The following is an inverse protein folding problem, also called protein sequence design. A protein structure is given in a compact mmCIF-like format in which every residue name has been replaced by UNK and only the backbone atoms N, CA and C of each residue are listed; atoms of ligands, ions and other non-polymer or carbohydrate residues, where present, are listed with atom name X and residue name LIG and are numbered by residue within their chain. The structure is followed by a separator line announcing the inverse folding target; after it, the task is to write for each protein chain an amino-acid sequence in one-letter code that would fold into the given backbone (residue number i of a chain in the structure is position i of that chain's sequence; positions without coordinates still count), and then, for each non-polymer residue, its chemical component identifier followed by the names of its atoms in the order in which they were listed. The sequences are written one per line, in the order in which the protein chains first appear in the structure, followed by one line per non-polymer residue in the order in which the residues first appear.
data_IF_149214199148
#
_entry.id   IF_149214199148
#
_cell.length_a   1.000
_cell.length_b   1.000
_cell.length_c   1.000
_cell.angle_alpha   90.00
_cell.angle_beta   90.00
_cell.angle_gamma   90.00
#
_symmetry.space_group_name_H-M   'P 1'
#
loop_
_entity.id
_entity.type
_entity.pdbx_description
1 polymer ?
#
# COMPACT_ATOMS: atom_id res chain seq x y z
N UNK A 1 4.81 8.89 3.49
CA UNK A 1 3.27 7.73 2.67
C UNK A 1 2.95 6.95 3.65
N UNK A 2 4.00 6.07 4.36
CA UNK A 2 3.50 5.18 5.36
C UNK A 2 2.79 5.20 6.39
N UNK A 3 3.01 6.08 6.98
CA UNK A 3 2.73 6.92 8.01
C UNK A 3 1.24 7.27 7.98
N UNK A 4 0.38 7.85 6.51
CA UNK A 4 -0.27 7.95 6.04
C UNK A 4 -1.06 6.70 5.48
N UNK A 5 -0.86 6.05 5.05
CA UNK A 5 -1.37 4.34 4.91
C UNK A 5 -1.55 3.91 6.10
N UNK A 6 -0.84 3.83 7.03
CA UNK A 6 -0.88 3.35 8.49
C UNK A 6 -2.16 4.01 9.31
N UNK A 7 -2.71 5.35 9.37
CA UNK A 7 -3.74 5.56 9.62
C UNK A 7 -4.57 5.69 8.84
N UNK A 8 -4.96 5.75 7.59
CA UNK A 8 -5.95 5.17 7.26
C UNK A 8 -6.38 3.81 6.92
N UNK A 9 -5.52 3.21 6.91
CA UNK A 9 -5.70 1.36 7.10
C UNK A 9 -6.20 1.22 8.22
N UNK A 10 -5.83 1.76 9.86
CA UNK A 10 -6.44 1.58 10.86
C UNK A 10 -7.55 2.57 11.33
N UNK A 11 -8.23 3.81 9.82
CA UNK A 11 -9.44 3.79 10.15
C UNK A 11 -10.62 2.97 9.44
N UNK A 12 -9.74 2.42 8.28
CA UNK A 12 -10.91 1.79 7.74
C UNK A 12 -11.17 0.62 8.83
N UNK A 13 -10.02 0.08 9.28
CA UNK A 13 -10.36 -0.88 10.43
C UNK A 13 -11.46 -0.89 10.84
N UNK A 14 -11.44 0.32 11.85
CA UNK A 14 -12.12 1.09 12.89
C UNK A 14 -13.43 0.72 12.46
N UNK A 15 -14.05 1.20 10.98
CA UNK A 15 -15.16 1.28 10.36
C UNK A 15 -15.72 -0.59 9.76
N UNK A 16 -14.83 -1.36 10.08
CA UNK A 16 -14.83 -2.73 9.91
C UNK A 16 -15.11 -2.53 7.89
N UNK A 17 -14.52 -1.98 7.38
CA UNK A 17 -14.63 -1.80 5.71
C UNK A 17 -13.82 -3.15 5.14
N UNK A 18 -14.78 -3.93 4.54
CA UNK A 18 -13.70 -5.04 3.73
C UNK A 18 -12.64 -3.84 2.81
N UNK A 19 -11.87 -5.22 2.53
CA UNK A 19 -10.84 -4.98 1.72
C UNK A 19 -11.25 -4.52 0.31
N UNK A 20 -12.03 -5.33 -0.17
CA UNK A 20 -12.63 -4.37 -1.89
C UNK A 20 -13.37 -2.51 -1.81
N UNK A 21 -13.53 -2.62 -0.46
CA UNK A 21 -14.64 -1.27 -0.12
C UNK A 21 -13.18 -0.71 0.29
N UNK A 22 -12.42 -0.51 0.49
CA UNK A 22 -11.29 0.30 1.41
C UNK A 22 -10.50 0.48 -0.38
N UNK A 23 -10.43 -0.04 -0.94
CA UNK A 23 -10.24 0.52 -2.33
C UNK A 23 -10.77 1.34 -3.04
N UNK A 24 -12.33 0.98 -3.07
CA UNK A 24 -13.00 2.09 -3.37
C UNK A 24 -13.29 3.69 -2.78
N UNK A 25 -12.90 3.41 -1.15
CA UNK A 25 -12.82 4.60 -0.65
C UNK A 25 -11.74 5.42 -0.51
N UNK A 26 -10.49 4.88 -1.17
CA UNK A 26 -9.24 5.54 -0.90
C UNK A 26 -9.65 6.61 -1.96
N UNK A 27 -10.33 7.01 -3.45
CA UNK A 27 -10.38 7.80 -3.82
C UNK A 27 -10.87 9.33 -3.40
N UNK A 28 -11.60 9.02 -2.24
CA UNK A 28 -12.35 10.16 -1.95
C UNK A 28 -11.29 10.63 -0.49
N UNK A 29 -10.04 10.52 -0.18
CA UNK A 29 -9.05 10.46 1.01
C UNK A 29 -7.74 11.27 -0.01
N UNK A 30 -7.69 11.06 -1.45
CA UNK A 30 -6.29 11.60 -2.00
C UNK A 30 -7.01 12.99 -2.34
N UNK A 31 -5.34 13.72 -1.87
CA UNK A 31 -5.62 15.60 -2.64
C UNK A 31 -5.34 15.45 -4.31
N UNK A 32 -5.34 16.25 -5.01
CA UNK A 32 -5.42 16.66 -6.30
C UNK A 32 -4.40 15.65 -7.28
N UNK A 33 -3.18 15.67 -6.69
CA UNK A 33 -2.27 15.00 -7.49
C UNK A 33 -1.78 13.55 -7.39
N UNK A 34 -2.26 13.17 -6.05
CA UNK A 34 -2.37 12.02 -5.89
C UNK A 34 -3.55 10.89 -6.13
N UNK A 35 -4.45 11.71 -6.50
CA UNK A 35 -5.71 11.39 -7.19
C UNK A 35 -5.72 11.35 -8.76
N UNK A 36 -4.82 12.24 -9.39
CA UNK A 36 -4.44 12.54 -10.68
C UNK A 36 -3.25 10.77 -10.82
N UNK A 37 -2.65 10.34 -10.29
CA UNK A 37 -1.98 9.53 -10.29
C UNK A 37 -2.66 8.17 -10.09
N UNK A 38 -3.57 8.45 -9.18
CA UNK A 38 -4.49 7.35 -8.93
C UNK A 38 -5.32 6.48 -10.26
N UNK A 39 -6.03 7.62 -10.79
CA UNK A 39 -7.11 7.26 -11.93
C UNK A 39 -6.11 7.01 -13.11
N UNK A 40 -5.02 7.50 -13.38
CA UNK A 40 -4.55 7.02 -14.33
C UNK A 40 -3.94 5.81 -14.48
N UNK A 41 -3.74 4.84 -12.78
CA UNK A 41 -3.28 3.73 -12.61
C UNK A 41 -3.97 2.77 -11.91
N UNK A 42 -5.12 3.21 -12.28
CA UNK A 42 -6.11 2.14 -11.55
C UNK A 42 -6.62 1.30 -12.11
N UNK A 43 -6.17 0.86 -13.67
CA UNK A 43 -6.83 -0.76 -13.89
C UNK A 43 -5.65 -1.34 -13.91
N UNK A 44 -3.72 -0.98 -13.45
CA UNK A 44 -3.35 -1.76 -12.81
C UNK A 44 -2.98 -2.16 -11.57
N UNK A 45 -4.30 -1.69 -10.19
CA UNK A 45 -3.91 -2.13 -9.22
C UNK A 45 -5.20 -2.25 -8.70
N UNK A 46 -5.27 -3.54 -9.06
CA UNK A 46 -6.79 -4.06 -8.91
C UNK A 46 -7.23 -4.44 -7.09
N UNK A 47 -6.73 -3.89 -6.17
CA UNK A 47 -7.14 -4.53 -5.05
C UNK A 47 -6.60 -2.93 -4.25
N UNK A 48 -6.67 -3.11 -2.32
CA UNK A 48 -5.60 -2.46 -1.59
C UNK A 48 -4.45 -2.73 -1.53
N UNK A 49 -4.42 -3.82 -1.31
CA UNK A 49 -2.47 -4.56 -1.32
C UNK A 49 -2.08 -3.83 -2.25
N UNK A 50 -2.21 -3.85 -3.56
CA UNK A 50 -1.40 -3.55 -4.61
C UNK A 50 -1.20 -2.16 -4.54
N UNK A 51 -2.89 -1.46 -4.12
CA UNK A 51 -2.59 0.42 -4.02
C UNK A 51 -1.33 0.52 -3.11
N UNK A 52 -0.97 -0.25 -2.02
CA UNK A 52 -0.08 0.47 -0.88
C UNK A 52 1.18 -0.43 -1.64
N UNK A 53 0.93 -0.57 -2.15
CA UNK A 53 2.66 -1.00 -2.80
C UNK A 53 2.56 0.06 -4.12
N UNK A 54 2.23 0.02 -4.68
CA UNK A 54 2.07 0.99 -5.70
C UNK A 54 2.15 2.33 -5.87
N UNK A 55 1.58 2.81 -4.19
CA UNK A 55 1.65 4.10 -4.01
C UNK A 55 2.93 4.63 -3.35
N UNK A 56 3.58 3.53 -2.64
CA UNK A 56 5.03 3.72 -1.84
C UNK A 56 5.74 3.87 -3.07
N UNK A 57 5.70 3.02 -4.22
CA UNK A 57 6.81 2.95 -5.08
C UNK A 57 6.36 4.07 -5.88
N UNK A 58 5.34 4.68 -6.05
CA UNK A 58 5.51 6.18 -6.56
C UNK A 58 6.05 7.68 -5.97
N UNK A 59 5.80 7.33 -4.76
CA UNK A 59 6.39 8.75 -3.37
C UNK A 59 7.53 8.67 -3.00
N UNK A 60 7.61 7.13 -2.58
CA UNK A 60 9.37 6.55 -2.01
C UNK A 60 9.80 5.49 -2.91
N UNK A 61 10.38 5.81 -3.75
CA UNK A 61 10.57 4.48 -4.38
C UNK A 61 12.45 4.37 -4.36
N UNK A 62 12.58 4.86 -2.86
CA UNK A 62 13.96 4.48 -2.19
C UNK A 62 13.70 3.63 -1.06
N UNK A 63 12.46 2.97 -1.01
CA UNK A 63 11.74 2.22 0.43
C UNK A 63 11.37 1.00 -0.86
N UNK A 64 11.08 1.21 -1.66
CA UNK A 64 10.31 0.04 -2.56
C UNK A 64 11.80 -1.19 -2.28
N UNK A 65 12.54 -0.51 -2.66
CA UNK A 65 13.95 -1.14 -2.98
C UNK A 65 14.70 -2.07 -1.65
N UNK A 66 13.86 -1.57 -0.67
CA UNK A 66 14.51 -2.20 0.89
C UNK A 66 13.03 -3.26 1.08
N UNK A 67 11.78 -2.79 0.71
CA UNK A 67 10.61 -4.08 1.01
C UNK A 67 10.55 -4.85 -0.24
N UNK A 68 11.53 -4.94 -1.45
CA UNK A 68 11.70 -6.20 -2.06
C UNK A 68 13.05 -6.87 -1.68
N UNK A 69 13.85 -5.96 -1.29
CA UNK A 69 15.13 -6.64 -0.28
C UNK A 69 14.35 -7.84 0.98
N UNK A 70 13.96 -7.35 1.60
CA UNK A 70 12.76 -8.48 3.09
C UNK A 70 11.70 -9.22 2.18
N UNK A 71 11.85 -9.02 1.10
CA UNK A 71 10.72 -9.65 0.52
C UNK A 71 11.40 -11.34 0.26
N UNK A 72 12.88 -10.64 -0.31
CA UNK A 72 13.36 -11.81 -0.75
C UNK A 72 14.53 -12.75 -0.01
N UNK A 73 14.13 -12.20 1.26
CA UNK A 73 14.94 -12.84 2.30
C UNK A 73 14.03 -14.04 2.83
N UNK A 74 14.25 -15.55 1.95
CA UNK A 74 13.51 -16.86 2.78
C UNK A 74 13.83 -16.78 4.29
N UNK A 75 12.60 -16.77 5.43
CA UNK A 75 12.44 -16.78 6.54
C UNK A 75 14.06 -17.79 6.91
N UNK A 76 15.12 -17.04 6.99
CA UNK A 76 16.04 -18.18 7.81
C UNK A 76 15.73 -18.18 8.76
N UNK A 77 15.48 -19.76 8.70
CA UNK A 77 15.10 -20.91 9.85
C UNK A 77 16.44 -20.78 10.98
N UNK A 78 16.47 -20.10 11.99
CA UNK A 78 17.50 -20.34 12.37
C UNK A 78 17.54 -22.20 13.29
N UNK A 79 18.14 -22.68 12.78
CA UNK A 79 19.39 -23.83 12.86
C UNK A 79 19.90 -23.32 13.91
N UNK A 80 19.79 -23.18 15.31
CA UNK A 80 20.67 -22.85 16.30
C UNK A 80 21.70 -24.88 16.01
N UNK A 81 23.00 -24.44 15.89
CA UNK A 81 24.19 -25.13 16.59
C UNK A 81 25.53 -25.06 16.94
#
# INVERSE_FOLDING_TARGET
VLHWLQDTECIFDQVQLQSSNKYLAIQSYLGDAPLKWFRFNKSNIPDWSSFKIAIVQAYQPSLNSTLFKVKQQPAVNHHNF
#
